data_IF_468154790798
#
_entry.id   IF_468154790798
#
_cell.length_a   1.000
_cell.length_b   1.000
_cell.length_c   1.000
_cell.angle_alpha   90.00
_cell.angle_beta   90.00
_cell.angle_gamma   90.00
#
_symmetry.space_group_name_H-M   'P 1'
#
loop_
_entity.id
_entity.type
_entity.pdbx_description
1 polymer ?
#
# COMPACT_ATOMS: atom_id res chain seq x y z
N UNK A 1 -3.65 -33.42 49.81
CA UNK A 1 -2.41 -33.13 51.18
C UNK A 1 -1.24 -32.21 50.63
N UNK A 2 -0.81 -31.18 50.03
CA UNK A 2 0.30 -30.89 49.42
C UNK A 2 1.38 -30.71 49.54
N UNK A 3 2.69 -31.46 49.55
CA UNK A 3 4.20 -30.79 50.12
C UNK A 3 4.20 -29.49 50.80
N UNK A 4 3.50 -28.82 50.15
CA UNK A 4 3.79 -27.35 50.30
C UNK A 4 3.12 -27.14 52.04
N UNK A 5 1.32 -27.61 52.40
CA UNK A 5 0.66 -27.33 53.17
C UNK A 5 1.22 -28.33 54.41
N UNK A 6 2.16 -29.18 54.49
CA UNK A 6 3.35 -29.92 55.45
C UNK A 6 4.03 -29.07 55.49
N UNK A 7 4.74 -28.42 54.97
CA UNK A 7 5.84 -27.26 55.16
C UNK A 7 5.52 -26.23 55.71
N UNK A 8 4.31 -25.70 55.29
CA UNK A 8 3.86 -24.45 55.94
C UNK A 8 3.18 -24.47 57.64
N UNK A 9 2.47 -25.97 57.79
CA UNK A 9 2.22 -26.26 59.16
C UNK A 9 2.96 -26.36 59.96
N UNK A 10 4.30 -27.46 59.27
CA UNK A 10 5.37 -27.24 60.30
C UNK A 10 6.20 -26.07 60.37
N UNK A 11 6.52 -24.94 59.76
CA UNK A 11 6.61 -23.33 60.09
C UNK A 11 6.06 -22.40 60.83
N UNK A 12 4.85 -23.09 60.99
CA UNK A 12 3.43 -22.19 61.80
C UNK A 12 3.70 -22.78 62.77
N UNK A 13 4.23 -23.99 63.30
CA UNK A 13 4.74 -24.28 64.98
C UNK A 13 5.82 -23.91 65.69
N UNK A 14 6.30 -23.08 65.19
CA UNK A 14 8.22 -22.94 65.82
C UNK A 14 8.10 -21.13 65.68
N UNK A 15 7.97 -20.51 66.70
CA UNK A 15 8.05 -19.23 67.20
C UNK A 15 9.37 -18.66 66.33
N UNK A 16 9.16 -18.11 65.00
CA UNK A 16 11.09 -17.81 63.98
C UNK A 16 10.06 -16.44 64.68
N UNK A 17 11.67 -15.83 64.42
CA UNK A 17 12.48 -13.70 64.34
C UNK A 17 11.42 -13.60 62.94
N UNK A 18 11.43 -12.40 63.06
CA UNK A 18 11.01 -11.78 61.86
C UNK A 18 11.66 -12.19 60.68
N UNK A 19 13.04 -11.63 60.84
CA UNK A 19 14.12 -12.40 59.50
C UNK A 19 13.47 -13.29 59.26
N UNK A 20 13.69 -14.91 60.37
CA UNK A 20 13.49 -15.96 59.63
C UNK A 20 12.05 -16.52 58.97
N UNK A 21 10.70 -15.75 59.39
CA UNK A 21 9.73 -15.73 58.81
C UNK A 21 10.09 -15.29 57.23
N UNK A 22 10.98 -14.26 56.43
CA UNK A 22 10.92 -13.76 55.86
C UNK A 22 11.93 -14.41 54.27
N UNK A 23 13.18 -15.28 55.55
CA UNK A 23 13.34 -16.45 54.76
C UNK A 23 12.99 -17.48 54.01
N UNK A 24 11.86 -17.86 54.73
CA UNK A 24 11.00 -19.10 55.12
C UNK A 24 10.24 -18.71 53.55
N UNK A 25 9.41 -17.52 54.04
CA UNK A 25 8.50 -16.73 53.14
C UNK A 25 9.30 -16.48 51.32
N UNK A 26 10.94 -16.08 51.38
CA UNK A 26 11.37 -15.97 50.43
C UNK A 26 11.67 -16.99 49.64
N UNK A 27 12.52 -18.12 50.23
CA UNK A 27 12.40 -19.97 50.12
C UNK A 27 11.27 -20.56 49.17
N UNK A 28 10.17 -19.98 50.06
CA UNK A 28 8.80 -20.75 49.33
C UNK A 28 8.68 -20.10 47.91
N UNK A 29 8.91 -18.83 48.06
CA UNK A 29 8.60 -18.10 46.78
C UNK A 29 9.38 -18.69 45.87
N UNK A 30 10.54 -18.26 46.18
CA UNK A 30 11.64 -18.93 44.73
C UNK A 30 11.15 -20.35 44.67
N UNK A 31 10.98 -21.13 45.23
CA UNK A 31 10.62 -22.71 45.00
C UNK A 31 9.17 -22.85 44.26
N UNK A 32 8.15 -21.78 44.42
CA UNK A 32 7.72 -22.05 43.20
C UNK A 32 7.75 -20.98 41.92
N UNK A 33 8.34 -19.82 41.99
CA UNK A 33 8.72 -19.79 40.89
C UNK A 33 9.70 -20.69 39.91
N UNK A 34 10.63 -21.36 40.90
CA UNK A 34 11.57 -22.25 40.14
C UNK A 34 11.08 -23.97 39.47
N UNK A 35 10.01 -23.88 40.15
CA UNK A 35 8.85 -24.98 39.55
C UNK A 35 8.38 -24.57 38.13
N UNK A 36 7.41 -23.26 38.17
CA UNK A 36 6.79 -22.88 37.04
C UNK A 36 8.14 -22.79 35.83
N UNK A 37 8.81 -22.07 36.04
CA UNK A 37 9.90 -21.84 34.90
C UNK A 37 10.38 -23.11 34.94
N UNK A 38 10.84 -24.05 35.30
CA UNK A 38 11.26 -25.43 35.32
C UNK A 38 9.93 -25.86 34.27
N UNK A 39 8.77 -26.07 34.91
CA UNK A 39 7.29 -26.55 34.27
C UNK A 39 7.49 -25.87 32.83
N UNK A 40 7.73 -24.47 32.43
CA UNK A 40 7.63 -24.09 31.12
C UNK A 40 8.49 -24.14 30.24
N UNK A 41 9.76 -24.13 30.72
CA UNK A 41 11.30 -24.37 30.00
C UNK A 41 11.24 -25.66 29.09
N UNK A 42 11.12 -26.66 30.63
CA UNK A 42 11.37 -28.20 30.14
C UNK A 42 10.19 -29.30 29.94
N UNK A 43 9.17 -28.73 30.28
CA UNK A 43 8.33 -29.44 30.55
C UNK A 43 7.22 -29.79 29.17
N UNK A 44 7.56 -28.47 28.18
CA UNK A 44 6.62 -27.90 27.24
C UNK A 44 5.56 -27.96 27.46
N UNK A 45 5.41 -27.11 29.01
CA UNK A 45 3.46 -27.17 29.48
C UNK A 45 3.92 -25.55 29.15
N UNK A 46 3.37 -25.30 27.79
CA UNK A 46 3.68 -24.05 27.86
C UNK A 46 2.00 -23.20 27.71
N UNK A 47 1.57 -22.12 28.37
CA UNK A 47 0.37 -21.57 29.03
C UNK A 47 0.06 -21.73 27.11
N UNK A 48 -0.90 -22.44 26.75
CA UNK A 48 -1.66 -22.62 25.63
C UNK A 48 -2.42 -21.04 25.07
N UNK A 49 -2.03 -20.40 25.12
CA UNK A 49 -2.41 -19.05 25.11
C UNK A 49 -3.56 -19.18 23.46
N UNK A 50 -4.88 -19.03 23.75
CA UNK A 50 -5.70 -19.81 22.88
C UNK A 50 -5.30 -18.16 21.63
N UNK A 51 -5.08 -18.87 19.92
CA UNK A 51 -4.94 -18.00 18.92
C UNK A 51 -5.74 -16.91 19.16
N UNK A 52 -6.89 -17.24 19.69
CA UNK A 52 -7.84 -15.57 19.91
C UNK A 52 -7.49 -14.96 20.56
N UNK A 53 -6.80 -15.20 21.91
CA UNK A 53 -6.15 -14.36 23.02
C UNK A 53 -4.85 -13.87 22.56
N UNK A 54 -4.17 -14.33 21.83
CA UNK A 54 -3.20 -13.52 20.70
C UNK A 54 -3.59 -12.37 19.77
N UNK A 55 -4.52 -12.79 19.29
CA UNK A 55 -5.04 -11.60 18.13
C UNK A 55 -5.65 -10.71 18.35
N UNK A 56 -6.14 -10.86 19.80
CA UNK A 56 -7.18 -10.06 20.47
C UNK A 56 -6.75 -8.55 20.77
N UNK A 57 -6.87 -7.14 20.56
CA UNK A 57 -6.10 -6.27 20.84
C UNK A 57 -6.70 -5.97 22.89
N UNK A 58 -5.66 -5.28 23.13
CA UNK A 58 -5.26 -4.82 24.62
C UNK A 58 -6.28 -4.62 25.08
N UNK A 59 -7.02 -3.76 24.57
CA UNK A 59 -8.01 -3.25 24.98
C UNK A 59 -9.67 -4.36 25.27
N UNK A 60 -9.48 -5.25 24.60
CA UNK A 60 -10.05 -6.35 24.74
C UNK A 60 -10.34 -7.29 26.04
N UNK A 61 -8.49 -7.59 26.50
CA UNK A 61 -8.08 -8.31 27.49
C UNK A 61 -7.38 -9.38 26.13
N UNK A 62 -7.14 -9.33 25.21
CA UNK A 62 -6.13 -10.16 24.78
C UNK A 62 -4.69 -9.45 24.57
N UNK A 63 -4.25 -10.04 24.32
CA UNK A 63 -2.14 -9.83 24.52
C UNK A 63 -1.74 -8.83 23.33
N UNK A 64 -2.85 -9.11 22.24
CA UNK A 64 -2.45 -7.95 20.91
C UNK A 64 -1.17 -8.23 20.29
N UNK A 65 -0.24 -9.13 20.24
CA UNK A 65 1.08 -9.79 20.13
C UNK A 65 0.82 -9.97 18.40
N UNK A 66 -0.50 -10.75 17.73
CA UNK A 66 -0.75 -10.83 16.57
C UNK A 66 -1.76 -10.04 15.79
N UNK A 67 -1.46 -9.52 14.66
CA UNK A 67 -2.48 -8.91 13.98
C UNK A 67 -2.71 -9.43 12.67
N UNK A 68 -3.68 -10.75 12.80
CA UNK A 68 -3.48 -11.59 11.69
C UNK A 68 -3.75 -10.90 10.12
N UNK A 69 -4.50 -9.70 9.81
CA UNK A 69 -4.60 -8.98 9.66
C UNK A 69 -4.15 -7.90 8.32
N UNK A 70 -3.02 -7.73 9.37
CA UNK A 70 -2.54 -6.83 9.00
C UNK A 70 -0.76 -7.50 8.55
N UNK A 71 -0.74 -8.37 9.45
CA UNK A 71 0.53 -9.15 8.67
C UNK A 71 -0.14 -9.87 7.43
N UNK A 72 -1.08 -10.53 7.17
CA UNK A 72 -1.74 -11.06 6.04
C UNK A 72 -1.00 -10.10 4.51
N UNK A 73 -2.00 -8.85 5.27
CA UNK A 73 -1.75 -7.49 4.06
C UNK A 73 -0.30 -7.55 3.70
N UNK A 74 1.08 -7.09 4.57
CA UNK A 74 2.38 -6.93 4.66
C UNK A 74 3.11 -8.36 3.94
N UNK A 75 2.56 -9.50 3.54
CA UNK A 75 3.14 -10.66 3.19
C UNK A 75 2.75 -10.55 1.66
N UNK A 76 1.36 -10.10 1.57
CA UNK A 76 1.07 -10.02 0.09
C UNK A 76 1.99 -8.99 -0.74
N UNK A 77 1.83 -8.10 0.19
CA UNK A 77 2.62 -6.77 -0.40
C UNK A 77 4.07 -7.23 -0.67
N UNK A 78 5.08 -8.00 0.27
CA UNK A 78 6.09 -8.40 -0.08
C UNK A 78 6.06 -9.23 -1.14
N UNK A 79 5.22 -9.87 -1.45
CA UNK A 79 5.36 -10.94 -2.73
C UNK A 79 4.60 -10.49 -3.93
N UNK A 80 3.77 -9.06 -3.90
CA UNK A 80 3.87 -8.49 -5.16
C UNK A 80 4.83 -7.63 -5.49
N UNK A 81 5.85 -7.24 -4.67
CA UNK A 81 6.88 -6.28 -4.31
C UNK A 81 7.80 -6.75 -5.23
N UNK A 82 7.95 -8.39 -5.47
CA UNK A 82 8.73 -9.27 -6.36
C UNK A 82 8.05 -9.61 -7.99
N UNK A 83 7.20 -9.07 -8.21
CA UNK A 83 6.24 -8.92 -9.61
C UNK A 83 6.97 -8.05 -9.97
N UNK A 84 7.11 -7.24 -9.66
CA UNK A 84 7.24 -5.29 -9.80
C UNK A 84 8.79 -5.14 -10.32
N UNK A 85 9.66 -6.45 -9.79
CA UNK A 85 10.92 -6.30 -9.72
C UNK A 85 11.47 -6.34 -11.17
N UNK A 86 12.46 -5.54 -11.92
CA UNK A 86 13.16 -5.82 -13.44
C UNK A 86 14.06 -7.04 -12.43
N UNK A 87 13.55 -8.24 -13.14
CA UNK A 87 14.29 -9.65 -12.60
C UNK A 87 15.03 -10.58 -14.44
N UNK A 88 16.24 -10.53 -14.67
CA UNK A 88 16.67 -11.33 -15.63
C UNK A 88 16.15 -12.91 -15.61
N UNK A 89 15.60 -13.43 -14.62
CA UNK A 89 14.85 -14.66 -14.62
C UNK A 89 13.50 -14.21 -14.28
N UNK A 90 12.44 -13.95 -14.50
CA UNK A 90 10.83 -13.72 -14.31
C UNK A 90 10.30 -15.54 -13.38
N UNK A 91 9.99 -15.14 -11.84
CA UNK A 91 9.06 -16.12 -11.89
C UNK A 91 8.12 -16.91 -12.65
N UNK A 92 7.47 -17.97 -12.96
CA UNK A 92 6.50 -18.61 -13.85
C UNK A 92 5.13 -18.86 -13.63
N UNK A 93 4.99 -17.75 -12.48
CA UNK A 93 3.76 -16.99 -11.97
C UNK A 93 3.28 -15.85 -12.85
N UNK A 94 4.50 -14.71 -12.44
CA UNK A 94 4.91 -13.46 -13.66
C UNK A 94 4.47 -13.08 -15.01
N UNK A 95 4.93 -13.90 -15.59
CA UNK A 95 3.76 -14.27 -17.38
C UNK A 95 2.87 -14.01 -17.11
N UNK A 96 2.53 -14.90 -16.10
CA UNK A 96 0.80 -15.26 -16.55
C UNK A 96 -0.05 -14.13 -15.30
N UNK A 97 0.44 -13.65 -14.93
CA UNK A 97 -0.33 -12.66 -13.97
C UNK A 97 -0.35 -11.38 -14.55
N UNK A 98 0.90 -10.89 -15.40
CA UNK A 98 0.99 -10.14 -16.32
C UNK A 98 -0.09 -9.99 -17.30
N UNK A 99 -0.20 -11.37 -17.98
CA UNK A 99 -0.65 -11.04 -18.96
C UNK A 99 -2.58 -11.10 -18.42
N UNK A 100 -3.25 -11.60 -17.33
CA UNK A 100 -4.39 -11.50 -16.63
C UNK A 100 -4.62 -9.92 -16.39
N UNK A 101 -3.72 -8.98 -16.13
CA UNK A 101 -3.43 -7.49 -16.28
C UNK A 101 -3.53 -6.75 -16.87
N UNK A 102 -3.17 -7.77 -18.07
CA UNK A 102 -3.33 -6.65 -19.26
C UNK A 102 -4.64 -7.34 -19.99
N UNK A 103 -5.53 -7.50 -19.81
CA UNK A 103 -6.77 -7.84 -19.78
C UNK A 103 -8.09 -6.86 -18.93
N UNK A 104 -7.33 -6.23 -18.40
CA UNK A 104 -7.91 -5.24 -17.20
C UNK A 104 -7.63 -3.78 -17.57
N UNK A 105 -6.09 -3.73 -17.79
CA UNK A 105 -5.38 -2.64 -17.97
C UNK A 105 -5.93 -1.59 -19.15
N UNK A 106 -6.12 -0.55 -19.44
CA UNK A 106 -6.73 0.22 -20.39
C UNK A 106 -5.07 -0.08 -21.22
N UNK A 107 -5.13 -1.04 -22.56
CA UNK A 107 -3.96 -0.87 -24.00
C UNK A 107 -3.39 0.83 -24.28
N UNK A 108 -2.66 1.44 -24.54
CA UNK A 108 -1.17 0.64 -24.44
C UNK A 108 -0.44 0.74 -23.49
N UNK A 109 -1.22 0.89 -22.30
CA UNK A 109 -0.47 0.76 -20.73
C UNK A 109 0.00 -0.49 -20.23
N UNK A 110 1.31 -0.27 -19.90
CA UNK A 110 1.77 -1.50 -19.23
C UNK A 110 1.05 -1.93 -17.72
N UNK A 111 0.96 -3.18 -17.52
CA UNK A 111 -0.35 -4.04 -16.51
C UNK A 111 0.34 -3.28 -15.11
N UNK A 112 1.00 -3.15 -14.88
CA UNK A 112 1.27 -2.71 -13.65
C UNK A 112 0.97 -0.92 -12.97
N UNK A 113 0.94 -0.18 -14.16
CA UNK A 113 0.16 1.02 -14.10
C UNK A 113 -1.51 1.24 -12.86
N UNK A 114 -1.75 0.13 -13.33
CA UNK A 114 -3.23 -0.36 -12.48
C UNK A 114 -2.93 -0.55 -11.18
N UNK A 115 -2.12 -0.72 -10.78
CA UNK A 115 -1.71 -0.80 -9.08
C UNK A 115 -1.59 0.93 -8.53
N UNK A 116 -0.94 1.60 -9.31
CA UNK A 116 -0.64 2.71 -8.93
C UNK A 116 -2.25 4.07 -9.54
N UNK A 117 -3.27 3.67 -9.55
CA UNK A 117 -4.11 4.23 -10.45
C UNK A 117 -5.18 3.55 -10.09
N UNK A 118 -5.95 4.13 -8.54
CA UNK A 118 -7.22 3.15 -8.24
C UNK A 118 -8.19 3.25 -8.79
N UNK A 119 -8.30 4.53 -9.63
CA UNK A 119 -9.26 4.38 -10.29
C UNK A 119 -9.83 2.93 -11.40
N UNK A 120 -8.53 2.30 -12.02
CA UNK A 120 -8.36 1.39 -12.55
C UNK A 120 -8.95 0.11 -12.05
N UNK A 121 -8.46 -0.27 -11.23
CA UNK A 121 -9.01 -1.11 -9.99
C UNK A 121 -10.51 -1.65 -10.17
N UNK A 122 -11.62 -1.09 -10.51
CA UNK A 122 -12.84 -1.40 -11.16
C UNK A 122 -13.48 -1.38 -12.90
N UNK A 123 -12.73 -3.10 -13.20
CA UNK A 123 -13.32 -3.24 -14.32
C UNK A 123 -14.08 -4.12 -14.63
N UNK A 124 -15.04 -4.54 -15.51
CA UNK A 124 -16.25 -5.57 -15.77
C UNK A 124 -15.91 -6.95 -15.68
N UNK A 125 -14.27 -7.11 -16.08
CA UNK A 125 -13.77 -8.47 -16.58
C UNK A 125 -12.70 -8.61 -15.01
N UNK A 126 -12.89 -8.25 -13.68
CA UNK A 126 -12.43 -8.47 -12.33
C UNK A 126 -12.93 -8.58 -11.62
N UNK A 127 -13.80 -10.32 -11.37
CA UNK A 127 -14.59 -10.52 -10.59
C UNK A 127 -14.23 -10.66 -9.32
N UNK A 128 -15.21 -10.27 -8.40
CA UNK A 128 -14.60 -9.96 -6.76
C UNK A 128 -13.82 -11.08 -6.36
N UNK A 129 -13.70 -12.52 -6.67
CA UNK A 129 -13.40 -13.10 -6.20
C UNK A 129 -11.50 -13.93 -7.00
N UNK A 130 -11.51 -12.56 -8.12
CA UNK A 130 -9.95 -12.54 -8.38
C UNK A 130 -8.92 -12.18 -7.37
N UNK A 131 -7.82 -13.11 -7.75
CA UNK A 131 -6.87 -12.73 -7.39
C UNK A 131 -6.02 -11.73 -6.93
N UNK A 132 -6.53 -10.50 -8.48
CA UNK A 132 -6.12 -9.37 -8.33
C UNK A 132 -6.65 -8.03 -7.34
N UNK A 133 -7.99 -8.68 -7.44
CA UNK A 133 -9.01 -7.25 -6.02
C UNK A 133 -7.88 -7.58 -4.64
N UNK A 134 -7.86 -8.93 -4.48
CA UNK A 134 -7.20 -8.98 -3.24
C UNK A 134 -5.48 -8.52 -3.28
N UNK A 135 -5.07 -8.05 -4.29
CA UNK A 135 -3.68 -7.47 -4.99
C UNK A 135 -4.14 -6.43 -4.39
N UNK A 136 -5.14 -6.17 -5.54
CA UNK A 136 -5.33 -4.61 -5.47
C UNK A 136 -5.51 -3.61 -3.48
N UNK A 137 -6.37 -4.48 -3.06
CA UNK A 137 -6.70 -4.34 -1.68
C UNK A 137 -5.67 -4.64 -0.53
N UNK A 138 -4.57 -5.15 -0.92
CA UNK A 138 -3.49 -5.39 0.46
C UNK A 138 -2.56 -3.95 -0.55
N UNK A 139 -2.18 -3.85 -1.72
CA UNK A 139 -1.83 -2.40 -2.14
C UNK A 139 -2.43 -1.41 -1.65
N UNK A 140 -3.47 -0.92 -1.78
CA UNK A 140 -4.16 0.50 -1.12
C UNK A 140 -4.01 0.28 0.62
N UNK A 141 -4.08 -0.57 1.08
CA UNK A 141 -4.46 -0.78 2.44
C UNK A 141 -2.95 0.32 3.11
N UNK A 142 -2.02 0.67 2.83
CA UNK A 142 -0.86 1.26 2.87
C UNK A 142 -0.94 2.91 2.42
N UNK A 143 -1.56 3.10 1.58
CA UNK A 143 -2.12 4.33 1.02
C UNK A 143 -0.72 4.90 0.34
N UNK A 144 -0.30 4.30 0.09
CA UNK A 144 1.21 4.46 -0.86
C UNK A 144 0.89 6.22 -1.62
N UNK A 145 1.56 7.27 -1.58
CA UNK A 145 1.41 8.54 -2.25
C UNK A 145 2.53 8.33 -3.13
N UNK A 146 2.24 8.57 -4.39
CA UNK A 146 3.66 7.98 -5.55
C UNK A 146 3.55 9.60 -6.38
N UNK A 147 5.00 10.13 -6.79
CA UNK A 147 5.06 11.13 -7.06
C UNK A 147 5.41 10.63 -8.25
N UNK A 148 4.47 11.24 -9.08
CA UNK A 148 4.15 11.34 -10.87
C UNK A 148 5.28 11.92 -11.32
N UNK A 149 5.73 13.32 -10.49
CA UNK A 149 6.85 14.33 -11.07
C UNK A 149 7.59 13.58 -12.08
N UNK A 150 8.33 12.54 -12.10
CA UNK A 150 9.49 12.04 -12.95
C UNK A 150 9.35 11.00 -13.88
N UNK A 151 7.59 10.49 -13.41
CA UNK A 151 7.13 10.26 -14.91
C UNK A 151 6.93 10.26 -16.74
N UNK A 152 7.75 9.32 -17.28
CA UNK A 152 7.92 9.61 -18.73
C UNK A 152 6.17 10.97 -19.12
N UNK A 153 6.49 11.56 -20.44
CA UNK A 153 5.39 12.09 -20.80
C UNK A 153 4.29 11.04 -21.49
N UNK A 154 4.61 9.99 -21.82
CA UNK A 154 3.80 9.23 -22.43
C UNK A 154 3.06 8.43 -21.16
N UNK A 155 3.13 8.13 -20.33
CA UNK A 155 2.84 7.76 -18.98
C UNK A 155 1.57 8.97 -18.61
N UNK A 156 1.78 10.60 -18.31
CA UNK A 156 1.41 10.95 -18.09
C UNK A 156 0.35 11.57 -18.80
N UNK A 157 0.14 11.29 -20.25
CA UNK A 157 -0.71 11.55 -21.08
C UNK A 157 -1.91 10.35 -21.40
N UNK A 158 -1.63 9.49 -20.25
CA UNK A 158 -2.12 7.99 -20.75
C UNK A 158 -2.98 7.72 -18.61
N UNK A 159 -2.40 9.17 -17.84
CA UNK A 159 -2.90 8.99 -16.47
C UNK A 159 -4.18 9.54 -16.31
N UNK A 160 -5.05 9.48 -15.53
CA UNK A 160 -6.60 10.28 -15.43
C UNK A 160 -6.08 11.74 -15.31
N UNK A 161 -6.52 12.82 -15.91
CA UNK A 161 -6.55 13.80 -16.05
C UNK A 161 -6.38 14.92 -14.74
N UNK A 162 -7.13 13.98 -13.95
CA UNK A 162 -7.58 15.23 -12.50
C UNK A 162 -5.76 14.90 -11.52
N UNK A 163 -4.87 13.93 -11.94
CA UNK A 163 -3.86 13.81 -11.08
C UNK A 163 -2.75 14.85 -11.89
N UNK A 164 -3.00 15.37 -12.91
CA UNK A 164 -2.27 16.33 -13.74
C UNK A 164 -2.96 17.94 -13.59
N UNK A 165 -3.67 18.52 -12.57
CA UNK A 165 -4.47 19.33 -12.02
C UNK A 165 -4.28 19.49 -10.54
N UNK A 166 -4.23 20.62 -10.31
CA UNK A 166 -4.24 21.15 -8.64
C UNK A 166 -5.04 22.34 -8.59
N UNK A 167 -6.28 22.03 -7.29
CA UNK A 167 -7.18 23.71 -6.96
C UNK A 167 -8.15 23.27 -7.91
N UNK A 168 -9.16 22.24 -8.01
CA UNK A 168 -10.32 22.53 -8.79
C UNK A 168 -11.83 22.56 -7.50
N UNK A 169 -12.95 23.12 -8.33
CA UNK A 169 -14.12 23.20 -7.16
C UNK A 169 -14.48 21.24 -6.67
N UNK A 170 -15.23 21.16 -5.70
CA UNK A 170 -15.76 20.34 -5.36
C UNK A 170 -16.94 20.03 -5.93
N UNK A 171 -17.41 20.53 -6.94
CA UNK A 171 -18.66 20.42 -7.21
C UNK A 171 -18.05 19.84 -9.28
N UNK A 172 -16.73 20.13 -9.62
CA UNK A 172 -16.28 20.39 -11.08
C UNK A 172 -16.32 18.96 -11.50
N UNK A 173 -16.73 18.90 -12.79
CA UNK A 173 -16.93 17.67 -13.62
C UNK A 173 -16.44 16.53 -13.57
N UNK A 174 -14.76 16.94 -13.04
CA UNK A 174 -13.71 15.88 -13.23
C UNK A 174 -14.36 14.64 -12.32
N UNK A 175 -14.92 15.16 -10.70
CA UNK A 175 -16.03 13.99 -10.04
C UNK A 175 -16.70 12.96 -10.61
N UNK A 176 -17.06 13.15 -11.87
CA UNK A 176 -18.16 12.69 -12.64
C UNK A 176 -17.67 11.91 -13.47
N UNK A 177 -16.26 12.31 -14.13
CA UNK A 177 -15.40 11.66 -14.74
C UNK A 177 -14.03 11.33 -14.75
N UNK A 178 -13.79 10.93 -13.06
CA UNK A 178 -12.79 10.45 -12.82
C UNK A 178 -11.54 9.34 -13.65
N UNK A 179 -11.70 8.87 -14.79
CA UNK A 179 -11.16 7.94 -15.67
C UNK A 179 -10.98 8.58 -17.11
N UNK A 180 -11.10 10.13 -16.99
CA UNK A 180 -11.15 11.04 -18.04
C UNK A 180 -9.34 11.32 -18.25
N UNK A 181 -8.69 10.53 -19.32
CA UNK A 181 -7.51 10.76 -19.84
C UNK A 181 -6.50 11.96 -20.08
N UNK A 182 -5.52 12.00 -19.44
CA UNK A 182 -4.88 13.20 -20.08
C UNK A 182 -4.48 13.44 -21.26
N UNK A 183 -4.40 12.38 -21.99
CA UNK A 183 -4.15 12.53 -23.67
C UNK A 183 -5.64 12.89 -24.35
N UNK A 184 -6.75 12.96 -23.29
CA UNK A 184 -7.84 13.69 -24.51
C UNK A 184 -7.59 15.35 -24.52
N UNK A 185 -6.52 15.56 -23.30
CA UNK A 185 -6.81 17.30 -23.30
C UNK A 185 -5.23 17.79 -23.65
N UNK A 186 -4.36 16.71 -23.65
CA UNK A 186 -2.59 16.75 -23.73
C UNK A 186 -2.45 16.09 -24.84
N UNK A 187 -1.43 16.89 -25.83
CA UNK A 187 -0.67 16.62 -26.77
C UNK A 187 0.68 16.53 -27.04
N UNK A 188 1.25 15.98 -27.41
CA UNK A 188 2.87 15.81 -27.39
C UNK A 188 3.06 15.97 -28.86
N UNK A 189 3.95 16.85 -28.53
CA UNK A 189 4.32 17.52 -30.51
C UNK A 189 5.61 17.07 -30.45
N UNK A 190 5.79 16.38 -31.50
CA UNK A 190 6.95 15.94 -31.36
C UNK A 190 7.84 16.59 -32.66
N UNK A 191 7.67 17.50 -33.34
CA UNK A 191 8.71 18.75 -33.80
C UNK A 191 9.45 19.54 -32.55
N UNK A 192 8.40 20.31 -31.80
CA UNK A 192 8.74 20.84 -30.84
C UNK A 192 9.30 20.39 -29.46
N UNK A 193 8.52 19.07 -29.60
CA UNK A 193 9.80 17.86 -28.32
C UNK A 193 8.97 18.76 -27.03
N UNK A 194 7.57 18.86 -26.85
CA UNK A 194 7.05 19.33 -25.93
C UNK A 194 5.42 19.22 -25.60
N UNK A 195 5.05 19.10 -24.59
CA UNK A 195 3.32 18.89 -24.11
C UNK A 195 2.81 20.20 -24.48
N UNK A 196 2.05 20.44 -25.30
CA UNK A 196 0.98 21.02 -25.77
C UNK A 196 -0.80 20.84 -25.22
N UNK A 197 -1.35 21.69 -25.10
CA UNK A 197 -2.65 21.69 -25.73
C UNK A 197 -3.00 21.45 -26.56
N UNK A 198 -4.23 20.09 -26.55
CA UNK A 198 -5.20 19.89 -28.04
C UNK A 198 -5.67 21.12 -28.10
N UNK A 199 -5.74 21.60 -29.58
CA UNK A 199 -6.42 22.39 -30.31
C UNK A 199 -8.14 21.52 -30.47
N UNK A 200 -8.98 22.83 -30.91
CA UNK A 200 -10.45 22.38 -31.06
C UNK A 200 -10.79 20.98 -31.74
N UNK A 201 -10.23 21.28 -32.89
CA UNK A 201 -10.19 19.93 -33.93
C UNK A 201 -9.56 19.02 -33.67
N UNK A 202 -8.65 18.51 -32.53
CA UNK A 202 -8.09 17.82 -32.32
C UNK A 202 -8.63 16.78 -30.54
N UNK A 203 -9.68 17.53 -29.87
CA UNK A 203 -10.75 16.90 -29.61
C UNK A 203 -11.89 15.65 -30.04
N UNK A 204 -10.92 14.93 -29.77
CA UNK A 204 -11.61 13.33 -29.57
C UNK A 204 -12.94 12.59 -28.76
N UNK A 205 -12.63 12.87 -27.33
CA UNK A 205 -13.65 13.35 -26.56
C UNK A 205 -14.47 14.23 -25.65
N UNK A 206 -15.45 14.47 -25.51
CA UNK A 206 -16.17 15.75 -24.75
C UNK A 206 -15.75 17.28 -25.05
N UNK A 207 -15.94 17.29 -26.38
CA UNK A 207 -15.09 18.98 -26.81
C UNK A 207 -15.48 19.59 -25.64
N UNK A 208 -16.94 19.72 -25.39
CA UNK A 208 -17.12 20.56 -24.59
C UNK A 208 -16.48 20.95 -23.17
N UNK A 209 -16.50 20.05 -22.66
CA UNK A 209 -15.87 19.74 -21.35
C UNK A 209 -14.67 20.26 -21.87
N UNK A 210 -13.56 19.62 -22.46
CA UNK A 210 -12.22 20.22 -22.93
C UNK A 210 -12.19 21.68 -23.02
N UNK A 211 -12.87 22.31 -23.56
CA UNK A 211 -13.16 23.77 -23.95
C UNK A 211 -13.44 24.54 -22.47
N UNK A 212 -14.35 24.51 -22.16
CA UNK A 212 -14.81 24.66 -20.58
C UNK A 212 -13.30 24.85 -19.46
N UNK A 213 -12.79 23.27 -19.69
CA UNK A 213 -11.37 23.02 -19.16
C UNK A 213 -10.64 24.28 -19.22
N UNK A 214 -9.90 24.59 -20.25
CA UNK A 214 -8.93 25.27 -21.38
C UNK A 214 -9.27 26.65 -21.20
N UNK A 215 -10.76 27.08 -20.76
CA UNK A 215 -11.03 28.83 -20.01
C UNK A 215 -10.86 28.48 -18.97
N UNK A 216 -11.12 27.44 -17.74
CA UNK A 216 -10.89 27.33 -16.75
C UNK A 216 -9.94 27.78 -16.05
N UNK A 217 -8.90 26.69 -16.81
CA UNK A 217 -7.27 27.19 -16.91
C UNK A 217 -6.85 28.54 -17.41
N UNK A 218 -7.24 29.13 -18.35
CA UNK A 218 -6.27 30.32 -19.11
C UNK A 218 -6.81 31.43 -18.62
N UNK A 219 -8.45 31.49 -18.64
CA UNK A 219 -8.82 32.94 -18.30
C UNK A 219 -9.29 32.78 -17.10
N UNK A 220 -10.02 32.09 -16.50
CA UNK A 220 -10.73 32.14 -15.22
C UNK A 220 -9.58 31.86 -14.07
N UNK A 221 -8.43 30.56 -14.46
CA UNK A 221 -7.44 30.47 -13.68
C UNK A 221 -8.02 29.61 -12.10
N UNK A 222 -9.10 29.24 -12.29
CA UNK A 222 -9.65 28.15 -11.01
C UNK A 222 -9.41 26.97 -11.42
N UNK A 223 -8.76 26.26 -12.17
CA UNK A 223 -8.16 25.04 -11.87
C UNK A 223 -6.41 25.39 -12.41
N UNK A 224 -5.40 24.77 -11.22
CA UNK A 224 -4.58 24.99 -11.97
C UNK A 224 -3.76 23.64 -12.40
N UNK A 225 -2.39 23.52 -13.32
CA UNK A 225 -1.77 22.41 -13.32
C UNK A 225 -0.79 22.58 -12.56
N UNK A 226 -0.22 21.02 -12.58
CA UNK A 226 0.54 20.50 -11.24
C UNK A 226 2.15 21.27 -11.84
N UNK A 227 3.00 21.82 -11.06
CA UNK A 227 4.03 22.80 -10.84
C UNK A 227 5.14 21.61 -12.12
N UNK A 228 5.48 20.44 -11.92
CA UNK A 228 6.05 19.42 -12.96
C UNK A 228 5.64 19.86 -14.16
N UNK A 229 4.30 19.71 -14.58
CA UNK A 229 4.01 20.03 -15.99
C UNK A 229 4.62 21.09 -16.74
N UNK A 230 4.78 22.19 -16.09
CA UNK A 230 5.63 23.44 -16.75
C UNK A 230 6.87 23.22 -17.64
N UNK A 231 7.32 22.18 -16.90
CA UNK A 231 8.70 21.64 -17.34
C UNK A 231 8.84 20.93 -18.74
N UNK A 232 8.12 20.47 -18.53
CA UNK A 232 7.45 19.48 -20.19
C UNK A 232 6.77 20.22 -21.03
N UNK A 233 6.05 21.45 -20.47
CA UNK A 233 5.66 22.58 -21.20
C UNK A 233 6.84 23.55 -21.65
N UNK A 234 7.45 23.99 -21.13
CA UNK A 234 8.46 24.96 -21.47
C UNK A 234 9.90 24.40 -21.92
N UNK A 235 10.46 23.62 -21.38
CA UNK A 235 12.00 23.06 -21.67
C UNK A 235 11.84 21.69 -22.85
N UNK A 236 12.56 21.71 -24.05
CA UNK A 236 12.85 20.47 -24.93
C UNK A 236 13.35 19.57 -24.21
N UNK A 237 12.41 18.13 -24.42
CA UNK A 237 12.44 17.01 -23.87
C UNK A 237 12.89 16.33 -24.87
N UNK A 238 14.04 15.34 -24.32
CA UNK A 238 14.67 14.73 -25.23
C UNK A 238 13.55 12.92 -25.51
N UNK A 239 13.79 12.69 -26.76
CA UNK A 239 13.31 11.99 -27.21
C UNK A 239 12.76 10.45 -26.96
N UNK A 240 14.04 9.58 -26.68
CA UNK A 240 13.86 8.07 -26.86
C UNK A 240 13.54 8.07 -25.35
N UNK A 241 13.67 8.86 -24.13
CA UNK A 241 13.40 7.97 -22.94
C UNK A 241 11.77 8.61 -22.58
N UNK A 242 10.75 9.32 -23.35
CA UNK A 242 9.43 9.72 -23.05
C UNK A 242 8.26 8.99 -23.60
N UNK A 243 8.57 9.06 -24.87
CA UNK A 243 7.27 8.49 -25.91
C UNK A 243 6.99 6.86 -25.31
N UNK A 244 8.16 5.96 -24.29
CA UNK A 244 7.36 4.77 -23.99
C UNK A 244 7.24 4.79 -22.65
N UNK A 245 5.80 4.52 -22.17
CA UNK A 245 5.43 4.32 -20.97
C UNK A 245 6.39 3.31 -20.19
N UNK A 246 6.71 4.25 -19.45
CA UNK A 246 7.66 3.37 -18.39
C UNK A 246 7.50 3.77 -16.70
N UNK A 247 7.30 2.68 -16.34
CA UNK A 247 7.19 2.09 -14.92
C UNK A 247 8.08 2.39 -13.49
N UNK A 248 9.33 2.11 -14.35
CA UNK A 248 10.68 1.96 -13.42
C UNK A 248 10.48 3.02 -12.20
N UNK A 249 10.16 4.62 -12.43
CA UNK A 249 10.64 5.31 -11.75
C UNK A 249 9.61 5.25 -10.60
N UNK A 250 7.83 4.60 -10.76
CA UNK A 250 6.96 4.49 -10.07
C UNK A 250 7.98 3.45 -8.91
N UNK A 251 8.23 2.20 -9.73
CA UNK A 251 8.45 0.73 -9.04
C UNK A 251 9.65 0.96 -8.39
N UNK A 252 10.48 1.87 -8.87
CA UNK A 252 11.80 2.52 -7.64
C UNK A 252 11.08 3.19 -6.71
N UNK A 253 10.01 4.11 -6.82
CA UNK A 253 9.53 4.54 -5.20
C UNK A 253 9.06 3.71 -3.99
N UNK A 254 8.43 2.54 -4.99
CA UNK A 254 7.76 1.31 -3.90
C UNK A 254 9.25 0.63 -3.37
N UNK A 255 10.47 0.64 -3.43
CA UNK A 255 11.42 0.07 -2.78
C UNK A 255 11.92 1.30 -1.84
N UNK A 256 11.82 1.93 -2.31
CA UNK A 256 12.48 3.29 -0.96
C UNK A 256 11.61 3.51 -0.16
N UNK A 257 9.84 3.33 -0.63
CA UNK A 257 8.92 3.32 0.75
C UNK A 257 8.98 1.92 1.33
N UNK A 258 10.22 1.96 2.35
CA UNK A 258 10.13 0.62 3.16
C UNK A 258 8.90 0.30 4.14
N UNK A 259 7.91 -0.76 3.31
CA UNK A 259 6.76 -1.36 3.76
C UNK A 259 7.53 -2.56 4.86
#
# INVERSE_FOLDING_TARGET
MSKHDKQVKLYSSRHLSLRGRATVTNTLIMTKIWSIIYDYVWQNKRPLVSYSQLSLPLSLGGIGLLQPTAQHLVLQIRHLHHLFRPNNSPPLVRPHFKYHMNLITPSPMPPEMSFFVPEWHTHPLNHPTSIVNACYHAFDHFGIKFDFSRCSVATLLQLPLHYLLISYPADHWLHRHIKFLASNFFTYDPLLRRLRLQVETEYTQKPTLCRKLKKEILELRTVQLQPYLFDHVVADVDEDLQLVPNIITLVNQLQHNHL
#
